data_IF_420030657738
#
_entry.id   IF_420030657738
#
_cell.length_a   1.000
_cell.length_b   1.000
_cell.length_c   1.000
_cell.angle_alpha   90.00
_cell.angle_beta   90.00
_cell.angle_gamma   90.00
#
_symmetry.space_group_name_H-M   'P 1'
#
loop_
_entity.id
_entity.type
_entity.pdbx_description
1 polymer ?
#
# COMPACT_ATOMS: atom_id res chain seq x y z
N UNK A 1 -32.38 -28.60 31.92
CA UNK A 1 -32.55 -28.94 30.83
C UNK A 1 -31.11 -27.95 29.37
N UNK A 2 -30.05 -29.14 30.01
CA UNK A 2 -28.81 -28.72 29.13
C UNK A 2 -29.08 -28.10 27.60
N UNK A 3 -28.41 -27.02 26.62
CA UNK A 3 -28.58 -27.30 24.76
C UNK A 3 -27.45 -28.48 24.83
N UNK A 4 -27.25 -29.10 23.75
CA UNK A 4 -26.16 -30.14 23.73
C UNK A 4 -25.65 -29.30 22.47
N UNK A 5 -24.27 -29.66 22.82
CA UNK A 5 -23.16 -29.11 21.43
C UNK A 5 -23.25 -30.05 20.31
N UNK A 6 -22.95 -29.20 19.47
CA UNK A 6 -22.40 -30.01 17.84
C UNK A 6 -21.29 -31.08 18.20
N UNK A 7 -21.48 -32.12 17.48
CA UNK A 7 -20.84 -33.27 17.61
C UNK A 7 -20.30 -32.65 16.46
N UNK A 8 -18.33 -33.41 16.32
CA UNK A 8 -17.30 -33.24 15.22
C UNK A 8 -18.08 -34.52 14.84
N UNK A 9 -18.00 -34.45 13.18
CA UNK A 9 -18.08 -35.83 12.77
C UNK A 9 -16.66 -35.89 11.89
N UNK A 10 -16.04 -36.78 11.85
CA UNK A 10 -14.88 -37.72 11.30
C UNK A 10 -13.86 -37.59 11.89
N UNK A 11 -13.53 -38.86 12.11
CA UNK A 11 -12.19 -39.00 12.76
C UNK A 11 -10.67 -38.72 11.65
N UNK A 12 -9.81 -38.70 11.47
CA UNK A 12 -8.96 -38.50 11.07
C UNK A 12 -8.06 -39.57 11.11
N UNK A 13 -8.18 -40.52 9.58
CA UNK A 13 -6.97 -41.34 9.74
C UNK A 13 -5.34 -41.48 9.27
N UNK A 14 -4.76 -42.37 10.29
CA UNK A 14 -3.53 -42.19 10.33
C UNK A 14 -3.03 -42.96 8.91
N UNK A 15 -1.82 -42.03 8.26
CA UNK A 15 -1.04 -42.93 7.31
C UNK A 15 -0.02 -43.96 7.64
N UNK A 16 -0.15 -45.51 7.73
CA UNK A 16 0.65 -46.31 7.87
C UNK A 16 2.06 -46.10 6.94
N UNK A 17 3.36 -45.93 7.52
CA UNK A 17 4.17 -46.32 6.56
C UNK A 17 4.12 -47.67 5.89
N UNK A 18 4.74 -47.77 4.72
CA UNK A 18 5.46 -49.17 4.12
C UNK A 18 6.79 -49.01 3.54
N UNK A 19 7.88 -49.66 4.78
CA UNK A 19 9.19 -49.64 4.35
C UNK A 19 9.59 -50.99 3.76
N UNK A 20 9.96 -51.97 2.55
CA UNK A 20 11.02 -52.53 2.42
C UNK A 20 11.57 -52.45 1.12
N UNK A 21 13.13 -52.35 0.90
CA UNK A 21 13.78 -52.43 0.66
C UNK A 21 13.87 -53.72 -1.22
N UNK A 22 14.92 -53.44 -2.13
CA UNK A 22 16.05 -53.17 -2.26
C UNK A 22 16.10 -53.56 -3.72
N UNK A 23 16.82 -52.39 -4.39
CA UNK A 23 17.59 -52.73 -5.57
C UNK A 23 18.64 -51.60 -6.38
N UNK A 24 19.86 -52.03 -6.81
CA UNK A 24 21.11 -51.44 -7.03
C UNK A 24 21.63 -52.07 -8.05
N UNK A 25 22.95 -52.29 -8.28
CA UNK A 25 23.62 -50.76 -9.50
C UNK A 25 24.07 -51.24 -11.00
N UNK A 26 24.87 -50.02 -11.56
CA UNK A 26 25.85 -49.49 -11.07
C UNK A 26 26.09 -47.69 -12.05
N UNK A 27 26.51 -47.10 -11.09
CA UNK A 27 27.58 -46.14 -10.81
C UNK A 27 28.28 -46.28 -11.72
N UNK A 28 28.70 -44.31 -12.32
CA UNK A 28 29.67 -43.97 -12.60
C UNK A 28 30.51 -43.12 -11.26
N UNK A 29 31.44 -42.67 -11.12
CA UNK A 29 32.46 -41.90 -10.25
C UNK A 29 33.16 -40.40 -10.97
N UNK A 30 32.80 -39.35 -10.16
CA UNK A 30 33.72 -39.12 -9.51
C UNK A 30 33.25 -37.35 -9.62
N UNK A 31 32.81 -36.19 -8.37
CA UNK A 31 34.40 -36.25 -7.67
C UNK A 31 34.23 -35.54 -6.25
N UNK A 32 35.05 -35.74 -5.38
CA UNK A 32 34.53 -35.18 -4.17
C UNK A 32 34.84 -33.78 -3.74
N UNK A 33 34.32 -33.21 -3.02
CA UNK A 33 33.97 -32.16 -2.16
C UNK A 33 32.87 -32.33 -0.78
N UNK A 34 33.66 -32.70 0.00
CA UNK A 34 33.54 -33.21 1.60
C UNK A 34 32.71 -31.66 2.37
N UNK A 35 31.37 -31.26 1.71
CA UNK A 35 30.58 -30.27 2.31
C UNK A 35 29.83 -31.34 2.87
N UNK A 36 30.02 -31.00 4.34
CA UNK A 36 29.29 -30.90 5.92
C UNK A 36 27.96 -29.64 5.37
N UNK A 37 27.05 -29.81 5.72
CA UNK A 37 26.07 -28.89 5.50
C UNK A 37 26.55 -27.22 6.53
N UNK A 38 26.87 -26.73 5.73
CA UNK A 38 27.75 -25.34 6.85
C UNK A 38 26.96 -25.13 7.81
N UNK A 39 26.74 -25.02 8.92
CA UNK A 39 26.15 -24.84 9.95
C UNK A 39 26.65 -22.65 10.66
N UNK A 40 25.98 -22.26 9.38
CA UNK A 40 26.95 -21.39 9.63
C UNK A 40 26.44 -20.24 10.58
N UNK A 41 24.95 -20.43 10.87
CA UNK A 41 24.21 -19.68 12.22
C UNK A 41 24.76 -20.32 13.51
N UNK A 42 25.56 -21.51 13.84
CA UNK A 42 26.05 -21.81 15.30
C UNK A 42 25.74 -20.61 16.02
N UNK A 43 26.53 -19.20 16.18
CA UNK A 43 26.53 -18.37 16.89
C UNK A 43 25.43 -17.86 17.25
N UNK A 44 24.22 -17.79 17.01
CA UNK A 44 22.77 -17.23 17.00
C UNK A 44 22.43 -17.64 17.82
N UNK A 45 21.87 -17.00 18.90
CA UNK A 45 20.69 -17.41 19.44
C UNK A 45 19.76 -16.36 19.44
N UNK A 46 18.30 -16.75 18.88
CA UNK A 46 17.18 -15.75 18.77
C UNK A 46 16.19 -15.79 19.32
N UNK A 47 15.94 -14.70 19.40
CA UNK A 47 14.02 -14.83 19.71
C UNK A 47 13.48 -13.48 18.70
N UNK A 48 12.53 -13.95 18.04
CA UNK A 48 11.43 -13.61 17.13
C UNK A 48 10.59 -12.96 17.99
N UNK A 49 10.12 -11.82 17.12
CA UNK A 49 8.72 -10.96 18.80
C UNK A 49 7.97 -11.21 17.54
N UNK A 50 7.08 -11.86 17.79
CA UNK A 50 5.62 -12.22 16.73
C UNK A 50 5.35 -10.95 16.31
N UNK A 51 4.90 -9.82 17.39
CA UNK A 51 4.16 -8.50 16.96
C UNK A 51 4.93 -8.17 15.83
N UNK A 52 4.13 -7.49 14.94
CA UNK A 52 4.03 -7.32 13.71
C UNK A 52 4.84 -8.01 12.62
N UNK A 53 5.55 -9.55 12.29
CA UNK A 53 6.06 -9.81 12.32
C UNK A 53 4.83 -11.04 11.39
N UNK A 54 4.26 -11.43 12.42
CA UNK A 54 2.89 -12.48 12.49
C UNK A 54 2.74 -13.89 12.59
N UNK A 55 2.05 -14.82 13.41
CA UNK A 55 2.33 -16.17 13.38
C UNK A 55 3.22 -17.19 12.16
N UNK A 56 2.67 -16.75 11.73
CA UNK A 56 2.78 -17.55 10.15
C UNK A 56 4.37 -17.57 9.87
N UNK A 57 4.95 -16.36 9.89
CA UNK A 57 6.00 -15.81 9.61
C UNK A 57 7.59 -16.59 10.44
N UNK A 58 6.63 -15.58 11.99
CA UNK A 58 7.93 -16.27 12.99
C UNK A 58 8.11 -17.96 12.92
N UNK A 59 7.20 -18.52 12.46
CA UNK A 59 7.52 -20.27 12.93
C UNK A 59 8.47 -20.76 11.52
N UNK A 60 8.24 -20.20 10.43
CA UNK A 60 9.35 -20.54 9.38
C UNK A 60 10.06 -19.85 9.39
N UNK A 61 10.02 -18.63 9.97
CA UNK A 61 11.83 -18.11 10.64
C UNK A 61 12.53 -19.02 11.72
N UNK A 62 11.85 -19.51 12.30
CA UNK A 62 12.11 -20.71 13.92
C UNK A 62 12.59 -21.58 12.90
N UNK A 63 11.91 -22.47 12.16
CA UNK A 63 12.41 -23.44 11.26
C UNK A 63 13.34 -23.26 10.97
N UNK A 64 14.01 -22.18 10.08
CA UNK A 64 15.04 -21.46 8.97
C UNK A 64 16.17 -21.54 10.16
N UNK A 65 16.44 -21.00 11.17
CA UNK A 65 17.10 -20.51 12.03
C UNK A 65 17.84 -21.85 12.14
N UNK A 66 16.62 -22.91 12.91
CA UNK A 66 17.03 -24.44 13.67
C UNK A 66 17.78 -24.91 12.54
N UNK A 67 17.28 -24.96 11.52
CA UNK A 67 17.81 -25.81 9.79
C UNK A 67 18.83 -25.69 9.58
N UNK A 68 19.86 -23.86 9.74
CA UNK A 68 20.72 -23.55 9.43
C UNK A 68 21.97 -23.76 10.62
N UNK A 69 21.45 -24.58 11.88
CA UNK A 69 22.57 -24.28 12.74
C UNK A 69 22.20 -23.39 14.41
N UNK A 70 21.42 -22.50 14.07
CA UNK A 70 21.24 -22.04 15.22
C UNK A 70 20.44 -21.90 16.19
N UNK A 71 19.92 -21.30 17.52
CA UNK A 71 19.13 -21.89 18.33
C UNK A 71 17.55 -20.85 18.58
N UNK A 72 16.62 -21.09 18.76
CA UNK A 72 15.74 -20.29 18.91
C UNK A 72 14.89 -20.63 20.11
N UNK A 73 14.82 -19.45 21.04
CA UNK A 73 14.25 -19.64 22.60
C UNK A 73 12.83 -19.02 22.11
N UNK A 74 11.57 -19.54 23.02
CA UNK A 74 10.10 -19.04 22.81
C UNK A 74 9.88 -17.31 23.67
N UNK A 75 11.03 -17.37 25.04
CA UNK A 75 11.33 -16.24 25.65
C UNK A 75 12.30 -15.52 25.66
N UNK A 76 12.53 -14.11 26.09
CA UNK A 76 13.86 -13.39 25.92
C UNK A 76 14.29 -14.15 27.47
N UNK A 77 15.37 -14.52 27.17
CA UNK A 77 16.40 -14.75 28.13
C UNK A 77 17.42 -14.56 28.27
N UNK A 78 18.44 -14.50 29.34
CA UNK A 78 20.28 -14.63 29.42
C UNK A 78 20.80 -14.77 28.50
N UNK A 79 20.65 -15.84 27.20
CA UNK A 79 21.34 -16.50 26.34
C UNK A 79 21.16 -15.66 24.91
N UNK A 80 19.47 -15.07 25.33
CA UNK A 80 19.69 -14.85 23.68
C UNK A 80 20.70 -13.48 23.53
N UNK A 81 21.46 -13.82 22.03
CA UNK A 81 22.10 -13.06 21.09
C UNK A 81 21.49 -11.90 20.39
N UNK A 82 20.15 -12.20 19.57
CA UNK A 82 19.60 -11.17 18.68
C UNK A 82 18.13 -11.79 19.16
N UNK A 83 17.63 -10.50 18.72
CA UNK A 83 15.93 -10.22 19.21
C UNK A 83 15.95 -9.89 17.60
N UNK A 84 14.84 -10.43 16.95
CA UNK A 84 14.06 -10.06 15.90
C UNK A 84 12.89 -9.64 15.84
N UNK A 85 12.57 -8.31 14.53
CA UNK A 85 11.85 -7.60 14.81
C UNK A 85 11.05 -7.37 13.19
N UNK A 86 10.05 -6.77 13.38
CA UNK A 86 9.33 -6.27 11.96
C UNK A 86 10.03 -5.01 11.89
N UNK A 87 10.01 -4.81 10.51
CA UNK A 87 10.95 -3.81 9.54
C UNK A 87 10.25 -2.27 10.04
N UNK A 88 9.27 -2.43 10.68
CA UNK A 88 8.08 -1.02 11.11
C UNK A 88 8.53 -1.01 12.80
N UNK A 89 9.00 -1.72 13.60
CA UNK A 89 9.43 -1.74 14.81
C UNK A 89 10.21 -0.88 15.23
N UNK A 90 9.48 0.34 15.93
CA UNK A 90 10.48 1.15 16.64
C UNK A 90 10.78 0.80 18.10
N UNK A 91 12.06 1.75 18.50
CA UNK A 91 12.74 1.21 19.80
C UNK A 91 11.68 1.15 20.73
N UNK A 92 10.78 1.90 20.98
CA UNK A 92 10.24 2.53 22.17
C UNK A 92 9.17 1.29 22.68
N UNK A 93 8.52 1.17 21.05
CA UNK A 93 7.74 -0.04 21.08
C UNK A 93 8.39 -1.77 21.25
N UNK A 94 9.49 -1.90 20.55
CA UNK A 94 10.22 -2.96 21.06
C UNK A 94 10.85 -3.02 22.60
N UNK A 95 10.82 -2.22 23.31
CA UNK A 95 11.31 -2.45 24.67
C UNK A 95 10.19 -2.65 25.40
N UNK A 96 8.52 -2.00 25.22
CA UNK A 96 7.42 -2.50 25.74
C UNK A 96 6.99 -3.33 25.35
N UNK A 97 6.80 -3.95 24.77
CA UNK A 97 7.10 -5.49 24.28
C UNK A 97 7.59 -6.26 25.05
N UNK A 98 8.91 -6.59 24.34
CA UNK A 98 10.25 -7.09 25.36
C UNK A 98 10.01 -7.09 27.15
N UNK A 99 9.34 -6.04 27.63
CA UNK A 99 9.46 -5.34 28.72
C UNK A 99 10.37 -5.43 29.90
N UNK A 100 11.72 -4.58 28.22
CA UNK A 100 12.91 -4.52 28.40
C UNK A 100 13.42 -2.64 29.54
N UNK A 101 13.54 -2.32 30.37
CA UNK A 101 14.21 -1.02 30.97
C UNK A 101 15.00 -0.42 30.20
N UNK A 102 16.49 -1.34 29.82
CA UNK A 102 17.68 -0.88 29.19
C UNK A 102 18.22 -2.20 28.54
N UNK A 103 18.70 -1.98 27.23
CA UNK A 103 19.63 -3.37 26.81
C UNK A 103 20.58 -3.70 27.01
N UNK A 104 20.84 -5.16 27.73
CA UNK A 104 21.92 -5.28 27.47
C UNK A 104 23.51 -5.77 26.93
N UNK A 105 24.89 -5.58 27.72
CA UNK A 105 25.69 -5.74 26.52
C UNK A 105 25.54 -6.42 25.50
N UNK A 106 25.82 -6.58 24.39
CA UNK A 106 26.17 -7.80 23.72
C UNK A 106 24.56 -8.53 23.00
N UNK A 107 23.67 -7.73 23.43
CA UNK A 107 22.18 -8.04 22.91
C UNK A 107 21.76 -7.18 21.73
N UNK A 108 21.76 -7.67 20.50
CA UNK A 108 21.44 -6.97 18.88
C UNK A 108 19.87 -7.23 18.85
N UNK A 109 19.52 -5.89 19.05
CA UNK A 109 17.58 -5.40 18.26
C UNK A 109 17.99 -5.33 16.92
N UNK A 110 17.86 -6.15 15.61
CA UNK A 110 18.15 -6.33 14.32
C UNK A 110 16.43 -6.97 13.79
N UNK A 111 16.66 -6.22 12.60
CA UNK A 111 14.93 -6.02 11.84
C UNK A 111 14.80 -7.36 10.71
N UNK A 112 13.63 -8.10 10.25
CA UNK A 112 13.41 -9.28 10.17
C UNK A 112 14.16 -9.55 8.44
N UNK A 113 14.68 -8.23 7.60
CA UNK A 113 15.07 -8.31 6.47
C UNK A 113 17.00 -8.88 6.64
N UNK A 114 17.26 -8.47 8.10
CA UNK A 114 18.84 -9.06 8.10
C UNK A 114 18.54 -10.67 8.72
N UNK A 115 17.92 -11.23 9.11
CA UNK A 115 17.83 -12.78 9.02
C UNK A 115 17.00 -13.12 7.34
N UNK A 116 16.63 -12.60 6.65
CA UNK A 116 16.16 -12.71 5.13
C UNK A 116 17.41 -12.61 4.18
N UNK A 117 18.23 -12.01 4.62
CA UNK A 117 19.52 -11.25 4.05
C UNK A 117 20.38 -12.58 4.20
N UNK A 118 20.13 -13.22 5.56
CA UNK A 118 21.76 -13.67 5.54
C UNK A 118 21.39 -15.57 5.20
N UNK A 119 20.09 -15.92 4.78
CA UNK A 119 19.18 -17.19 4.31
C UNK A 119 19.48 -16.67 3.18
N UNK A 120 19.52 -15.67 2.66
CA UNK A 120 19.60 -15.70 1.19
C UNK A 120 20.89 -16.04 0.78
N UNK A 121 22.23 -15.67 1.12
CA UNK A 121 23.19 -15.47 1.09
C UNK A 121 23.98 -16.42 1.57
N UNK A 122 23.25 -17.86 2.26
CA UNK A 122 23.74 -18.38 3.03
C UNK A 122 25.17 -18.33 3.97
N UNK A 123 24.85 -16.99 4.74
CA UNK A 123 26.44 -16.88 5.24
C UNK A 123 25.85 -15.44 6.19
N UNK A 124 26.84 -15.66 7.43
CA UNK A 124 26.51 -14.93 8.94
C UNK A 124 27.10 -13.39 8.57
N UNK A 125 25.68 -12.54 8.09
CA UNK A 125 26.01 -10.55 7.94
C UNK A 125 26.53 -10.45 9.35
N UNK A 126 27.22 -8.83 8.81
CA UNK A 126 27.09 -7.92 9.71
C UNK A 126 25.97 -7.12 10.15
N UNK A 127 25.66 -7.08 11.43
CA UNK A 127 23.91 -6.49 11.85
C UNK A 127 24.18 -5.07 11.40
N UNK A 128 25.28 -4.25 11.15
CA UNK A 128 25.33 -2.77 10.90
C UNK A 128 24.72 -2.81 9.81
N UNK A 129 23.51 -1.56 9.93
CA UNK A 129 22.41 -1.13 8.72
C UNK A 129 21.32 -1.44 8.92
N UNK A 130 21.09 -2.73 9.93
CA UNK A 130 19.41 -3.59 10.10
C UNK A 130 19.13 -3.44 11.43
N UNK A 131 20.19 -2.89 12.33
CA UNK A 131 20.18 -2.43 13.87
C UNK A 131 18.84 -1.71 13.88
N UNK A 132 18.10 -1.82 14.93
CA UNK A 132 16.67 -0.58 15.31
C UNK A 132 17.73 0.67 15.85
N UNK A 133 17.44 1.84 15.54
CA UNK A 133 18.15 2.85 16.20
C UNK A 133 17.71 2.66 17.91
N UNK A 134 19.19 2.48 18.78
CA UNK A 134 18.64 2.73 20.21
C UNK A 134 18.93 3.95 20.84
N UNK A 135 18.67 4.72 21.33
CA UNK A 135 18.43 6.41 21.69
C UNK A 135 19.48 5.76 23.09
N UNK A 136 20.92 6.35 23.38
CA UNK A 136 21.83 6.43 24.64
C UNK A 136 20.77 6.67 25.78
N UNK A 137 20.17 7.09 26.30
CA UNK A 137 18.70 6.30 27.58
C UNK A 137 18.97 4.86 28.11
N UNK A 138 18.97 4.24 26.28
CA UNK A 138 18.94 2.60 26.73
C UNK A 138 19.87 2.05 26.81
N UNK A 139 20.86 2.39 26.67
CA UNK A 139 22.30 1.84 27.17
C UNK A 139 23.00 2.21 28.36
N UNK A 140 23.36 1.02 28.90
CA UNK A 140 24.38 0.88 30.16
C UNK A 140 25.57 1.33 29.51
N UNK A 141 26.04 2.45 30.02
CA UNK A 141 27.96 3.04 30.13
C UNK A 141 28.49 2.27 31.12
N UNK A 142 29.46 2.05 30.35
CA UNK A 142 30.35 1.46 30.83
C UNK A 142 31.87 1.86 30.45
N UNK A 143 32.42 3.04 31.63
CA UNK A 143 33.32 3.57 31.51
C UNK A 143 34.93 2.93 32.02
N UNK A 144 35.63 3.05 31.50
CA UNK A 144 36.88 2.34 32.67
C UNK A 144 37.25 3.34 33.09
N UNK A 145 37.85 3.26 34.12
CA UNK A 145 38.40 4.21 35.40
C UNK A 145 40.07 4.24 34.95
N UNK A 146 40.58 5.75 35.01
CA UNK A 146 41.64 6.51 35.34
C UNK A 146 41.07 7.18 36.17
N UNK A 147 41.46 8.13 37.74
CA UNK A 147 41.01 9.09 38.64
C UNK A 147 42.14 9.59 38.56
N UNK A 148 42.47 10.86 39.34
CA UNK A 148 41.83 12.12 39.31
C UNK A 148 42.47 13.52 39.05
N UNK A 149 42.01 14.63 39.26
CA UNK A 149 42.47 15.77 39.86
C UNK A 149 41.26 16.95 39.66
N UNK A 150 40.97 17.65 40.96
CA UNK A 150 40.32 19.30 40.57
C UNK A 150 38.73 19.53 40.48
N UNK A 151 37.84 19.52 41.48
CA UNK A 151 37.16 20.16 41.56
C UNK A 151 37.17 22.12 42.16
N UNK A 152 35.93 22.76 41.90
CA UNK A 152 34.29 22.25 41.72
C UNK A 152 33.34 23.57 41.47
N UNK A 153 32.23 23.39 41.09
CA UNK A 153 30.89 24.41 41.61
C UNK A 153 30.42 24.95 40.18
N UNK A 154 29.27 24.85 39.43
CA UNK A 154 27.91 25.53 40.20
C UNK A 154 26.96 24.61 39.52
N UNK A 155 25.81 23.83 40.28
CA UNK A 155 24.62 23.25 39.58
C UNK A 155 23.32 24.40 40.41
N UNK A 156 22.31 24.25 39.60
CA UNK A 156 21.11 24.01 40.27
C UNK A 156 19.75 24.16 39.35
N UNK A 157 18.07 23.49 39.57
CA UNK A 157 17.78 23.08 39.90
C UNK A 157 16.40 22.16 39.27
N UNK A 158 16.12 21.77 39.59
CA UNK A 158 14.99 20.74 38.80
C UNK A 158 13.64 21.18 39.47
N UNK A 159 12.19 20.95 38.55
CA UNK A 159 10.99 20.71 38.93
C UNK A 159 9.69 21.05 38.37
N UNK A 160 9.12 20.75 37.37
CA UNK A 160 7.73 19.25 37.60
C UNK A 160 6.73 19.18 38.79
N UNK A 161 5.71 19.14 37.62
CA UNK A 161 4.43 18.57 38.10
C UNK A 161 3.21 18.93 37.71
N UNK A 162 2.59 18.58 36.58
CA UNK A 162 1.28 17.87 36.56
C UNK A 162 0.17 18.63 36.63
N UNK A 163 -0.81 18.63 35.70
CA UNK A 163 -2.57 18.75 35.75
C UNK A 163 -3.10 19.57 35.85
N UNK A 164 -4.14 19.76 34.62
CA UNK A 164 -5.51 20.36 34.53
C UNK A 164 -5.90 19.80 35.77
N UNK A 165 -6.74 21.22 35.87
CA UNK A 165 -8.60 21.04 35.68
C UNK A 165 -9.25 22.54 35.61
N UNK A 166 -10.01 22.64 34.62
CA UNK A 166 -11.79 23.34 34.13
C UNK A 166 -11.91 24.27 35.33
N UNK A 167 -12.32 25.50 34.13
CA UNK A 167 -13.99 26.61 34.09
C UNK A 167 -14.15 27.79 35.28
N UNK A 168 -14.11 28.44 34.19
CA UNK A 168 -15.30 29.43 34.51
C UNK A 168 -15.33 30.72 35.12
N UNK A 169 -16.09 31.93 34.70
CA UNK A 169 -16.60 32.80 35.03
C UNK A 169 -15.87 34.42 35.49
N UNK A 170 -16.10 35.16 34.87
CA UNK A 170 -16.37 36.35 35.07
C UNK A 170 -15.90 37.77 35.47
N UNK A 171 -15.76 39.10 34.85
CA UNK A 171 -16.73 40.05 34.96
C UNK A 171 -15.44 41.26 35.81
N UNK A 172 -15.24 42.43 34.82
CA UNK A 172 -15.28 44.25 35.04
C UNK A 172 -14.25 44.58 34.90
N UNK A 173 -14.28 45.52 33.76
CA UNK A 173 -13.90 47.25 34.20
C UNK A 173 -13.74 47.85 35.11
N UNK A 174 -13.08 48.94 35.49
CA UNK A 174 -13.27 50.47 34.65
C UNK A 174 -12.42 51.06 34.50
N UNK A 175 -11.51 51.93 33.75
CA UNK A 175 -12.17 53.08 33.53
C UNK A 175 -10.91 54.39 33.75
N UNK A 176 -10.97 55.43 32.39
CA UNK A 176 -10.06 56.63 32.68
C UNK A 176 -9.77 57.29 31.01
N UNK A 177 -10.94 57.43 30.27
CA UNK A 177 -11.21 59.39 30.34
C UNK A 177 -10.08 60.46 29.90
N UNK A 178 -9.73 61.16 28.87
CA UNK A 178 -10.59 61.62 27.94
C UNK A 178 -9.83 62.51 27.49
N UNK A 179 -10.29 63.28 26.30
CA UNK A 179 -9.72 64.87 25.70
C UNK A 179 -9.11 64.95 24.36
N UNK A 180 -9.90 64.62 23.07
CA UNK A 180 -10.60 66.08 21.99
C UNK A 180 -9.43 66.37 20.92
N UNK A 181 -10.24 66.69 20.02
CA UNK A 181 -9.59 67.18 18.60
C UNK A 181 -9.72 68.69 17.56
N UNK A 182 -9.63 68.71 16.92
CA UNK A 182 -9.68 69.08 15.57
C UNK A 182 -9.67 68.48 14.11
N UNK A 183 -9.80 69.20 13.11
CA UNK A 183 -9.91 68.20 11.85
C UNK A 183 -9.46 69.26 11.01
N UNK A 184 -8.74 68.66 9.58
CA UNK A 184 -8.82 68.68 8.01
C UNK A 184 -8.51 69.96 7.20
N UNK A 185 -8.15 70.02 6.04
CA UNK A 185 -7.84 68.93 4.95
C UNK A 185 -6.60 69.95 3.90
N UNK A 186 -6.30 69.46 2.83
CA UNK A 186 -5.93 68.20 1.59
C UNK A 186 -4.82 68.33 1.12
N UNK A 187 -4.72 66.95 0.90
CA UNK A 187 -3.65 66.40 -0.44
C UNK A 187 -2.32 65.62 -1.01
N UNK A 188 -2.85 64.75 -1.62
CA UNK A 188 -2.28 63.92 -2.67
C UNK A 188 -0.59 63.51 -2.54
N UNK A 189 -0.73 61.79 -3.17
CA UNK A 189 0.43 60.82 -3.72
C UNK A 189 1.58 60.68 -2.79
N UNK A 190 2.15 59.11 -2.62
CA UNK A 190 3.15 58.40 -3.60
C UNK A 190 3.63 57.42 -2.62
N UNK A 191 3.54 55.64 -2.96
CA UNK A 191 4.17 54.83 -2.63
C UNK A 191 5.49 54.75 -2.25
N UNK A 192 5.14 53.31 -1.19
CA UNK A 192 6.35 52.84 0.04
C UNK A 192 7.31 51.95 -0.85
N UNK A 193 8.35 52.25 -0.85
CA UNK A 193 9.25 51.48 -0.58
C UNK A 193 9.85 49.74 -0.94
N UNK A 194 10.49 49.20 -0.92
CA UNK A 194 11.85 48.42 -0.87
C UNK A 194 11.64 46.95 -1.50
N UNK A 195 12.01 46.25 -2.91
CA UNK A 195 13.05 45.57 -3.51
C UNK A 195 14.81 45.52 -2.81
N UNK A 196 14.79 44.43 -2.42
CA UNK A 196 16.53 44.71 -2.43
C UNK A 196 16.99 44.60 -1.09
N UNK A 197 16.72 43.01 -0.03
CA UNK A 197 17.65 42.27 0.66
C UNK A 197 17.52 41.43 -0.13
N UNK A 198 18.58 40.97 -1.19
CA UNK A 198 18.83 40.08 -2.43
C UNK A 198 20.02 39.57 -2.58
N UNK A 199 20.56 40.18 -1.30
CA UNK A 199 22.76 39.07 -1.44
C UNK A 199 22.98 38.75 -0.71
N UNK A 200 21.84 37.58 0.29
CA UNK A 200 22.89 36.98 1.86
C UNK A 200 22.61 35.47 1.79
N UNK A 201 21.85 35.19 0.30
CA UNK A 201 21.01 33.51 0.55
C UNK A 201 21.48 32.69 -0.71
N UNK A 202 22.38 33.66 -1.31
CA UNK A 202 22.87 32.27 -2.33
C UNK A 202 24.32 31.98 -2.18
N UNK A 203 25.05 31.11 -1.01
CA UNK A 203 26.60 30.97 -0.48
C UNK A 203 26.61 29.88 0.54
N UNK A 204 25.89 28.99 0.65
CA UNK A 204 26.24 27.87 1.52
C UNK A 204 25.56 26.54 1.05
N UNK A 205 25.82 25.91 -0.23
CA UNK A 205 25.57 24.94 -0.43
C UNK A 205 26.61 23.61 -1.05
N UNK A 206 27.45 23.61 -0.63
CA UNK A 206 29.13 23.41 -1.57
C UNK A 206 28.53 21.97 -0.53
N UNK A 207 27.78 21.01 -1.72
CA UNK A 207 27.92 19.37 -1.85
C UNK A 207 29.11 18.63 -2.14
N UNK A 208 29.76 18.35 -1.24
CA UNK A 208 31.00 16.87 -1.53
C UNK A 208 30.45 16.47 -2.02
N UNK A 209 31.29 15.97 -3.67
CA UNK A 209 31.62 14.82 -4.72
C UNK A 209 32.29 13.91 -3.66
N UNK A 210 31.61 12.91 -3.88
CA UNK A 210 32.63 11.46 -3.56
C UNK A 210 32.38 10.97 -5.42
N UNK A 211 33.59 10.42 -5.59
CA UNK A 211 33.62 9.77 -6.49
C UNK A 211 33.43 8.57 -6.85
N UNK A 212 32.32 7.35 -6.73
CA UNK A 212 33.22 5.89 -7.55
C UNK A 212 32.40 5.93 -9.16
N UNK A 213 32.81 5.40 -10.32
CA UNK A 213 32.52 5.64 -11.63
C UNK A 213 31.28 4.30 -11.85
N UNK A 214 30.67 4.15 -12.27
CA UNK A 214 30.73 2.87 -13.83
C UNK A 214 28.86 2.79 -13.99
N UNK A 215 28.81 2.87 -15.57
CA UNK A 215 27.41 2.09 -15.94
C UNK A 215 26.39 3.58 -16.24
N UNK A 216 27.21 4.58 -17.08
CA UNK A 216 26.54 5.61 -18.37
C UNK A 216 25.37 4.37 -19.19
N UNK A 217 23.92 4.36 -19.24
CA UNK A 217 22.82 5.01 -20.23
C UNK A 217 21.70 4.96 -19.08
N UNK A 218 20.75 6.53 -19.08
CA UNK A 218 19.61 6.48 -19.02
C UNK A 218 19.63 8.05 -19.21
N UNK A 219 19.09 7.88 -20.91
CA UNK A 219 18.54 9.81 -20.79
C UNK A 219 17.54 9.98 -20.33
N UNK A 220 17.74 11.23 -19.35
CA UNK A 220 16.32 11.68 -18.68
C UNK A 220 15.54 12.30 -20.30
N UNK A 221 15.05 11.61 -20.43
CA UNK A 221 13.56 12.12 -21.51
C UNK A 221 13.03 12.57 -20.99
N UNK A 222 13.12 14.26 -21.05
CA UNK A 222 12.45 15.64 -21.08
C UNK A 222 11.76 15.53 -21.51
N UNK A 223 10.07 15.79 -21.13
CA UNK A 223 8.99 15.92 -21.61
C UNK A 223 9.27 16.79 -22.33
N UNK A 224 8.49 16.84 -23.64
CA UNK A 224 8.97 17.26 -25.02
C UNK A 224 7.10 18.18 -25.30
N UNK A 225 7.33 19.44 -26.08
CA UNK A 225 6.22 20.07 -26.16
C UNK A 225 5.37 19.07 -26.98
N UNK A 226 5.37 18.10 -27.95
CA UNK A 226 5.19 17.49 -28.45
C UNK A 226 4.14 16.43 -27.32
N UNK A 227 4.60 16.03 -26.90
CA UNK A 227 4.32 14.69 -25.75
C UNK A 227 3.34 15.83 -24.38
N UNK A 228 3.26 17.32 -24.57
CA UNK A 228 2.27 18.22 -23.78
C UNK A 228 1.13 18.34 -24.62
N UNK A 229 1.10 18.50 -25.98
CA UNK A 229 0.49 18.47 -26.68
C UNK A 229 -0.39 17.40 -27.50
N UNK A 230 0.49 16.39 -26.69
CA UNK A 230 -0.37 14.85 -27.28
C UNK A 230 -1.18 14.69 -26.07
N UNK A 231 -0.32 14.69 -25.08
CA UNK A 231 -1.44 14.60 -23.16
C UNK A 231 -2.65 15.97 -23.65
N UNK A 232 -2.59 17.07 -23.82
CA UNK A 232 -4.06 17.52 -23.98
C UNK A 232 -5.17 17.53 -25.37
N UNK A 233 -4.48 17.24 -26.71
CA UNK A 233 -5.25 16.61 -27.57
C UNK A 233 -5.49 15.16 -27.34
N UNK A 234 -5.08 14.44 -26.39
CA UNK A 234 -5.69 12.89 -26.31
C UNK A 234 -4.76 12.29 -27.63
N UNK A 235 -4.29 12.68 -28.50
CA UNK A 235 -3.79 12.19 -29.77
C UNK A 235 -2.26 12.11 -29.99
N UNK A 236 -1.77 11.09 -29.13
CA UNK A 236 -0.10 10.79 -29.51
C UNK A 236 0.13 10.70 -31.37
N UNK A 237 1.31 11.12 -31.30
CA UNK A 237 1.71 11.18 -32.91
C UNK A 237 2.00 9.70 -33.10
N UNK A 238 0.97 9.07 -33.95
CA UNK A 238 1.53 7.51 -34.46
C UNK A 238 2.87 7.83 -35.21
N UNK A 239 3.90 7.28 -34.68
CA UNK A 239 5.17 7.17 -35.39
C UNK A 239 4.72 6.52 -36.39
N UNK A 240 4.68 7.14 -38.08
CA UNK A 240 4.14 6.39 -39.08
C UNK A 240 5.52 5.82 -39.67
N UNK A 241 5.18 4.46 -39.06
CA UNK A 241 6.04 3.83 -39.64
C UNK A 241 5.81 3.76 -41.06
N UNK A 242 7.57 4.59 -41.81
CA UNK A 242 7.90 4.08 -43.11
C UNK A 242 8.03 2.68 -43.63
N UNK A 243 7.21 2.74 -44.63
CA UNK A 243 7.29 1.67 -44.97
C UNK A 243 8.52 0.91 -45.60
N UNK A 244 9.31 0.15 -44.57
CA UNK A 244 10.31 -0.71 -45.32
C UNK A 244 9.78 -2.49 -45.13
N UNK A 245 9.19 -2.43 -46.65
CA UNK A 245 9.05 -3.64 -46.94
C UNK A 245 10.06 -4.99 -46.50
N UNK A 246 9.33 -5.13 -45.57
CA UNK A 246 10.34 -6.27 -45.06
C UNK A 246 9.72 -7.67 -44.58
N UNK A 247 9.56 -8.52 -45.44
CA UNK A 247 9.07 -9.81 -45.10
C UNK A 247 9.96 -10.88 -44.40
N UNK A 248 9.96 -10.40 -43.09
CA UNK A 248 10.68 -11.53 -42.11
C UNK A 248 9.63 -11.45 -41.26
N UNK A 249 9.86 -12.76 -40.90
CA UNK A 249 8.86 -13.84 -40.05
C UNK A 249 8.73 -12.78 -38.24
N UNK A 250 7.47 -12.31 -38.15
CA UNK A 250 7.37 -12.13 -36.75
C UNK A 250 7.39 -12.98 -35.74
N UNK A 251 8.19 -13.34 -35.12
CA UNK A 251 8.32 -14.48 -33.90
C UNK A 251 7.60 -14.04 -33.32
N UNK A 252 6.46 -14.66 -32.98
CA UNK A 252 5.38 -14.17 -32.06
C UNK A 252 6.06 -14.39 -30.55
N UNK A 253 6.84 -13.02 -29.63
CA UNK A 253 7.02 -12.99 -28.49
C UNK A 253 6.54 -13.80 -27.41
N UNK A 254 6.90 -14.84 -26.75
CA UNK A 254 5.86 -15.01 -25.67
C UNK A 254 5.44 -14.40 -24.77
N UNK A 255 3.78 -14.17 -24.33
CA UNK A 255 3.16 -13.44 -23.91
C UNK A 255 3.97 -12.99 -22.63
N UNK A 256 4.06 -12.12 -22.06
CA UNK A 256 5.05 -10.97 -20.93
C UNK A 256 4.10 -11.53 -19.99
N UNK A 257 4.45 -11.99 -19.30
CA UNK A 257 4.09 -12.67 -17.54
C UNK A 257 3.12 -11.22 -17.61
N UNK A 258 4.20 -10.09 -17.42
CA UNK A 258 3.32 -8.72 -16.68
C UNK A 258 2.36 -7.80 -17.98
N UNK A 259 1.02 -7.51 -16.59
CA UNK A 259 0.14 -6.96 -18.02
C UNK A 259 0.04 -5.83 -18.39
N UNK A 260 1.55 -4.88 -17.92
CA UNK A 260 1.96 -3.61 -18.56
C UNK A 260 2.92 -3.91 -19.99
N UNK A 261 2.83 -5.23 -20.16
CA UNK A 261 3.90 -5.73 -21.15
C UNK A 261 2.87 -5.87 -22.38
N UNK A 262 1.22 -5.76 -22.24
CA UNK A 262 0.69 -6.17 -22.91
C UNK A 262 -0.05 -5.13 -23.41
N UNK A 263 -0.57 -4.89 -24.57
CA UNK A 263 -1.60 -3.88 -25.02
C UNK A 263 -3.17 -4.24 -24.42
N UNK A 264 -3.72 -3.26 -24.48
CA UNK A 264 -5.14 -3.02 -23.91
C UNK A 264 -6.02 -3.41 -24.75
N UNK A 265 -5.56 -3.12 -26.46
CA UNK A 265 -6.55 -3.22 -27.14
C UNK A 265 -6.28 -4.74 -27.50
N UNK A 266 -5.87 -5.83 -27.29
CA UNK A 266 -6.00 -6.98 -27.73
C UNK A 266 -7.35 -8.07 -26.93
N UNK A 267 -7.71 -6.93 -26.06
CA UNK A 267 -8.78 -7.75 -25.37
C UNK A 267 -10.23 -7.22 -25.54
N UNK A 268 -10.52 -7.20 -27.11
CA UNK A 268 -12.23 -6.99 -27.76
C UNK A 268 -13.06 -8.27 -27.48
N UNK A 269 -12.64 -9.36 -27.59
CA UNK A 269 -13.59 -10.01 -27.37
C UNK A 269 -13.65 -11.00 -26.66
N UNK A 270 -14.58 -11.23 -25.36
CA UNK A 270 -14.11 -12.41 -24.24
C UNK A 270 -14.82 -13.28 -24.88
N UNK A 271 -14.33 -14.55 -24.70
CA UNK A 271 -14.84 -15.69 -25.87
C UNK A 271 -14.98 -16.56 -24.24
N UNK A 272 -14.90 -16.37 -23.28
CA UNK A 272 -14.78 -17.15 -21.85
C UNK A 272 -15.97 -16.46 -21.42
N UNK A 273 -16.89 -15.81 -21.42
CA UNK A 273 -18.12 -15.05 -20.60
C UNK A 273 -18.77 -16.17 -19.95
N UNK A 274 -19.10 -17.28 -20.36
CA UNK A 274 -19.90 -17.66 -18.95
C UNK A 274 -19.24 -17.88 -17.89
N UNK A 275 -17.85 -18.29 -18.18
CA UNK A 275 -16.72 -18.88 -16.61
C UNK A 275 -16.44 -17.49 -16.32
N UNK A 276 -16.14 -16.47 -16.79
CA UNK A 276 -15.83 -15.17 -16.22
C UNK A 276 -17.13 -14.37 -15.07
N UNK A 277 -18.24 -14.82 -16.05
CA UNK A 277 -19.97 -14.11 -15.27
C UNK A 277 -19.55 -14.61 -13.54
N UNK A 278 -19.62 -16.32 -13.88
CA UNK A 278 -19.58 -16.61 -12.36
C UNK A 278 -18.59 -16.25 -11.88
N UNK A 279 -17.27 -16.70 -12.15
CA UNK A 279 -16.20 -16.16 -10.94
C UNK A 279 -16.11 -14.41 -10.75
N UNK A 280 -16.71 -13.84 -11.07
CA UNK A 280 -16.87 -12.40 -10.86
C UNK A 280 -17.76 -12.09 -9.80
N UNK A 281 -18.85 -12.87 -9.78
CA UNK A 281 -19.59 -13.19 -8.83
C UNK A 281 -19.03 -13.22 -7.48
N UNK A 282 -18.06 -14.60 -7.56
CA UNK A 282 -17.24 -15.10 -6.15
C UNK A 282 -15.90 -14.20 -5.89
N UNK A 283 -15.22 -13.55 -6.90
CA UNK A 283 -14.58 -12.28 -6.53
C UNK A 283 -15.01 -10.69 -6.20
N UNK A 284 -16.32 -10.56 -6.03
CA UNK A 284 -17.26 -9.17 -5.69
C UNK A 284 -17.49 -9.40 -4.23
N UNK A 285 -18.05 -11.15 -4.38
CA UNK A 285 -18.19 -11.77 -2.70
C UNK A 285 -16.78 -11.60 -1.84
N UNK A 286 -15.66 -11.75 -2.06
CA UNK A 286 -14.49 -11.74 -1.44
C UNK A 286 -14.38 -10.79 -1.40
N UNK A 287 -14.00 -9.49 -1.99
CA UNK A 287 -13.93 -8.39 -2.02
C UNK A 287 -14.45 -7.67 -0.97
N UNK A 288 -15.92 -7.62 -0.93
CA UNK A 288 -17.32 -7.14 0.07
C UNK A 288 -16.68 -8.13 1.31
N UNK A 289 -16.41 -8.93 1.27
CA UNK A 289 -15.84 -9.65 2.90
C UNK A 289 -14.71 -8.96 3.48
N UNK A 290 -14.21 -8.66 2.35
CA UNK A 290 -12.38 -8.50 3.00
C UNK A 290 -11.57 -9.29 2.63
N UNK A 291 -11.86 -10.37 2.18
CA UNK A 291 -10.78 -11.23 1.79
C UNK A 291 -9.91 -10.56 0.32
N UNK A 292 -8.87 -9.66 0.42
CA UNK A 292 -8.10 -9.61 -0.83
C UNK A 292 -7.42 -10.38 -1.20
N UNK A 293 -6.94 -11.03 -0.38
CA UNK A 293 -5.99 -12.22 -1.23
C UNK A 293 -7.24 -12.95 -2.39
N UNK A 294 -8.10 -13.57 -1.79
CA UNK A 294 -8.96 -14.68 -2.72
C UNK A 294 -9.42 -13.69 -3.70
N UNK A 295 -9.85 -12.33 -3.69
CA UNK A 295 -10.31 -11.29 -4.93
C UNK A 295 -9.57 -11.24 -5.79
N UNK A 296 -8.33 -11.12 -5.50
CA UNK A 296 -7.31 -10.55 -6.06
C UNK A 296 -7.00 -11.85 -7.05
N UNK A 297 -6.93 -13.16 -6.37
CA UNK A 297 -6.61 -14.47 -6.82
C UNK A 297 -7.73 -15.19 -8.08
N UNK A 298 -9.38 -14.18 -7.79
CA UNK A 298 -9.93 -14.56 -9.17
C UNK A 298 -9.90 -13.77 -10.05
N UNK A 299 -9.62 -12.24 -9.42
CA UNK A 299 -9.18 -11.10 -10.85
C UNK A 299 -8.28 -11.24 -11.11
N UNK A 300 -6.86 -11.88 -11.28
CA UNK A 300 -6.00 -12.31 -11.85
C UNK A 300 -6.60 -13.84 -12.98
N UNK A 301 -7.51 -14.62 -12.58
CA UNK A 301 -7.61 -15.72 -13.22
C UNK A 301 -9.08 -15.33 -14.43
N UNK A 302 -9.80 -14.24 -13.94
CA UNK A 302 -10.90 -13.85 -15.17
C UNK A 302 -9.94 -12.42 -16.15
N UNK A 303 -9.30 -12.05 -15.70
CA UNK A 303 -8.54 -11.25 -16.33
C UNK A 303 -7.70 -12.30 -17.66
N UNK A 304 -6.92 -12.91 -17.10
CA UNK A 304 -6.80 -14.26 -17.86
C UNK A 304 -7.44 -15.00 -19.02
N UNK A 305 -7.94 -15.25 -18.67
CA UNK A 305 -9.58 -15.38 -19.68
C UNK A 305 -10.41 -14.89 -20.31
N UNK A 306 -10.72 -13.62 -19.99
CA UNK A 306 -10.93 -12.29 -21.25
C UNK A 306 -9.98 -12.36 -22.11
N UNK A 307 -8.69 -12.42 -21.96
CA UNK A 307 -8.06 -12.22 -22.43
C UNK A 307 -7.15 -13.13 -23.58
N UNK A 308 -7.81 -14.93 -23.29
CA UNK A 308 -7.87 -15.68 -23.40
C UNK A 308 -8.04 -15.92 -25.26
N UNK A 309 -7.51 -16.39 -26.50
CA UNK A 309 -8.05 -16.08 -27.31
C UNK A 309 -8.94 -16.95 -28.06
N UNK A 310 -9.27 -17.67 -27.44
CA UNK A 310 -10.30 -19.05 -27.92
C UNK A 310 -11.20 -19.18 -26.68
N UNK A 311 -12.77 -19.90 -26.44
CA UNK A 311 -12.90 -20.81 -25.31
C UNK A 311 -12.50 -22.26 -24.93
N UNK A 312 -11.79 -21.97 -23.18
CA UNK A 312 -11.76 -22.59 -22.91
C UNK A 312 -12.21 -24.08 -23.13
N UNK A 313 -12.32 -25.20 -23.13
CA UNK A 313 -12.97 -26.53 -23.58
C UNK A 313 -12.52 -27.19 -22.66
N UNK A 314 -11.12 -27.44 -21.74
CA UNK A 314 -11.00 -28.89 -21.43
C UNK A 314 -9.96 -28.24 -19.72
N UNK A 315 -10.04 -29.25 -18.57
CA UNK A 315 -8.88 -29.05 -17.80
C UNK A 315 -7.91 -28.32 -17.72
N UNK A 316 -7.12 -29.19 -19.08
CA UNK A 316 -5.48 -29.54 -19.26
C UNK A 316 -5.47 -28.08 -20.05
N UNK A 317 -6.32 -27.26 -20.57
CA UNK A 317 -5.63 -26.36 -21.45
C UNK A 317 -6.73 -24.96 -20.33
N UNK A 318 -7.09 -25.19 -19.17
CA UNK A 318 -7.14 -24.07 -18.70
C UNK A 318 -5.96 -24.06 -17.61
N UNK A 319 -5.31 -25.37 -17.12
CA UNK A 319 -4.45 -25.56 -16.36
C UNK A 319 -3.07 -24.68 -17.03
N UNK A 320 -2.88 -24.90 -19.07
CA UNK A 320 -1.71 -24.24 -19.41
C UNK A 320 -1.95 -22.46 -19.43
N UNK A 321 -3.13 -22.08 -18.68
CA UNK A 321 -3.05 -20.47 -19.03
C UNK A 321 -2.29 -20.45 -17.70
N UNK A 322 -1.44 -18.77 -18.15
CA UNK A 322 -0.84 -18.25 -17.14
C UNK A 322 -1.37 -18.11 -16.24
N UNK A 323 -1.11 -17.96 -14.72
CA UNK A 323 -2.00 -17.33 -13.93
C UNK A 323 -3.30 -18.23 -12.83
N UNK A 324 -3.75 -19.17 -13.78
CA UNK A 324 -4.86 -20.12 -13.72
C UNK A 324 -3.94 -21.49 -12.96
N UNK A 325 -4.51 -21.88 -11.78
CA UNK A 325 -3.84 -22.81 -10.99
C UNK A 325 -4.83 -24.37 -10.88
N UNK A 326 -4.62 -25.58 -10.68
CA UNK A 326 -4.93 -26.53 -10.47
C UNK A 326 -6.43 -26.18 -10.00
N UNK A 327 -6.65 -25.42 -8.63
CA UNK A 327 -8.09 -25.56 -7.91
C UNK A 327 -8.86 -24.53 -8.40
N UNK A 328 -8.07 -23.27 -9.72
CA UNK A 328 -8.85 -22.70 -10.27
C UNK A 328 -9.36 -23.12 -11.76
N UNK A 329 -8.47 -24.05 -12.41
CA UNK A 329 -9.37 -25.06 -13.44
C UNK A 329 -10.20 -25.95 -13.51
N UNK A 330 -10.02 -26.39 -12.06
CA UNK A 330 -11.09 -27.54 -11.73
C UNK A 330 -12.71 -26.92 -11.41
N UNK A 331 -12.89 -25.31 -10.89
CA UNK A 331 -13.79 -24.74 -11.17
C UNK A 331 -14.61 -23.94 -12.15
N UNK A 332 -12.90 -23.81 -13.64
CA UNK A 332 -13.54 -23.42 -14.94
C UNK A 332 -14.28 -25.06 -15.60
N UNK A 333 -13.51 -25.87 -15.32
CA UNK A 333 -14.17 -27.56 -15.61
C UNK A 333 -15.76 -27.51 -14.82
N UNK A 334 -15.29 -27.09 -13.30
CA UNK A 334 -17.34 -27.26 -12.84
C UNK A 334 -18.08 -26.51 -13.77
N UNK A 335 -17.95 -25.16 -14.23
CA UNK A 335 -18.70 -24.59 -14.84
C UNK A 335 -18.84 -25.04 -16.34
N UNK A 336 -18.05 -25.58 -16.91
CA UNK A 336 -17.81 -25.78 -17.92
C UNK A 336 -18.71 -26.96 -18.72
N UNK A 337 -19.28 -28.24 -17.34
CA UNK A 337 -19.84 -29.42 -17.27
C UNK A 337 -21.36 -29.10 -17.07
N UNK A 338 -21.27 -27.98 -15.54
CA UNK A 338 -22.32 -27.97 -15.28
C UNK A 338 -23.45 -26.70 -15.50
N UNK A 339 -22.89 -25.94 -16.05
CA UNK A 339 -23.21 -24.46 -16.72
C UNK A 339 -23.27 -23.43 -14.98
N UNK A 340 -22.35 -24.13 -14.29
CA UNK A 340 -23.03 -23.42 -12.85
C UNK A 340 -21.47 -23.74 -11.88
N UNK A 341 -21.68 -23.04 -10.69
CA UNK A 341 -20.45 -22.80 -9.83
C UNK A 341 -21.18 -23.34 -8.38
N UNK A 342 -20.93 -24.26 -7.65
CA UNK A 342 -21.62 -24.63 -6.37
C UNK A 342 -21.11 -23.59 -5.22
N UNK A 343 -20.00 -23.17 -5.31
CA UNK A 343 -19.43 -22.23 -4.66
C UNK A 343 -20.47 -21.45 -4.07
N UNK A 344 -21.34 -20.86 -5.70
CA UNK A 344 -21.98 -19.73 -5.50
C UNK A 344 -23.18 -19.90 -4.54
N UNK A 345 -23.58 -21.03 -4.78
CA UNK A 345 -24.92 -21.30 -3.81
C UNK A 345 -24.36 -21.25 -1.94
N UNK A 346 -23.27 -21.34 -1.89
CA UNK A 346 -22.55 -20.60 -0.37
C UNK A 346 -22.15 -19.79 -0.08
N UNK A 347 -22.34 -18.63 -0.79
CA UNK A 347 -21.87 -17.31 -0.29
C UNK A 347 -22.84 -16.77 0.78
N UNK A 348 -21.96 -16.12 1.90
CA UNK A 348 -22.57 -15.47 2.85
C UNK A 348 -23.64 -14.73 2.70
N UNK A 349 -24.91 -14.89 3.15
CA UNK A 349 -26.13 -14.14 4.02
C UNK A 349 -25.47 -12.58 3.97
N UNK A 350 -24.45 -12.44 4.77
CA UNK A 350 -23.73 -11.12 4.80
C UNK A 350 -23.39 -10.11 3.70
N UNK A 351 -22.85 -11.14 2.63
CA UNK A 351 -22.69 -10.92 1.31
C UNK A 351 -23.02 -9.49 0.94
N UNK A 352 -24.55 -9.56 0.49
CA UNK A 352 -25.05 -8.29 -0.01
C UNK A 352 -25.44 -7.32 0.84
N UNK A 353 -25.98 -7.57 2.11
CA UNK A 353 -25.64 -6.21 3.03
C UNK A 353 -24.21 -5.52 2.83
N UNK A 354 -23.31 -6.49 3.42
CA UNK A 354 -21.37 -5.37 3.36
C UNK A 354 -21.77 -5.01 2.02
N UNK A 355 -22.22 -5.86 1.08
CA UNK A 355 -22.50 -5.22 -0.58
C UNK A 355 -23.20 -3.40 0.01
N UNK A 356 -24.58 -3.55 0.19
CA UNK A 356 -25.40 -2.48 0.62
C UNK A 356 -24.55 -1.42 0.97
N UNK A 357 -23.58 -1.75 2.10
CA UNK A 357 -22.89 -0.70 3.06
C UNK A 357 -21.41 -0.20 2.64
N UNK A 358 -20.63 -1.13 1.63
CA UNK A 358 -19.57 -0.36 1.01
C UNK A 358 -19.94 -0.15 -0.07
N UNK A 359 -21.22 0.36 -0.74
CA UNK A 359 -21.30 1.03 -1.35
C UNK A 359 -21.66 2.57 -1.14
N UNK A 360 -22.07 2.84 0.18
CA UNK A 360 -21.92 4.59 1.09
C UNK A 360 -20.47 4.75 0.38
N UNK A 361 -20.51 6.19 -0.35
CA UNK A 361 -19.43 6.83 -0.43
C UNK A 361 -18.61 6.91 0.31
N UNK A 362 -17.33 6.75 1.06
CA UNK A 362 -16.56 6.97 2.48
C UNK A 362 -16.96 5.73 2.95
N UNK A 363 -17.36 4.82 2.85
CA UNK A 363 -17.62 3.65 3.41
C UNK A 363 -16.85 2.18 2.85
N UNK A 364 -15.81 2.03 3.33
CA UNK A 364 -15.12 0.62 2.59
C UNK A 364 -15.77 -0.54 3.85
N UNK A 365 -14.44 -1.82 3.54
CA UNK A 365 -14.96 -3.19 4.01
C UNK A 365 -14.97 -3.17 5.34
N UNK A 366 -14.17 -2.37 6.03
CA UNK A 366 -14.02 -2.67 7.78
C UNK A 366 -15.12 -1.77 8.51
N UNK A 367 -15.62 -0.84 7.16
CA UNK A 367 -16.78 0.26 7.93
C UNK A 367 -18.32 -0.54 7.83
N UNK A 368 -17.90 -1.31 6.79
CA UNK A 368 -19.48 -1.95 6.21
C UNK A 368 -19.84 -3.28 7.63
N UNK A 369 -18.23 -3.96 7.58
CA UNK A 369 -18.11 -4.92 8.57
C UNK A 369 -18.34 -4.87 9.90
N UNK A 370 -18.36 -3.18 10.80
CA UNK A 370 -18.60 -2.71 12.21
C UNK A 370 -20.21 -2.64 11.91
N UNK A 371 -20.60 -1.83 10.93
CA UNK A 371 -22.11 -1.46 10.69
C UNK A 371 -23.20 -3.10 10.71
N UNK A 372 -22.09 -4.15 9.96
CA UNK A 372 -23.02 -5.77 10.02
C UNK A 372 -23.12 -6.08 11.32
N UNK A 373 -21.60 -5.86 11.85
CA UNK A 373 -21.63 -6.72 13.82
C UNK A 373 -22.26 -5.79 14.71
N UNK A 374 -22.78 -4.62 14.25
CA UNK A 374 -23.78 -3.98 15.25
C UNK A 374 -25.58 -4.31 14.89
N UNK A 375 -25.44 -4.91 13.85
CA UNK A 375 -26.68 -5.40 13.56
C UNK A 375 -27.51 -4.45 12.70
N UNK A 376 -26.66 -4.22 11.98
CA UNK A 376 -27.45 -3.42 10.58
C UNK A 376 -27.33 -3.97 9.79
N UNK A 377 -28.69 -3.74 8.88
CA UNK A 377 -29.07 -4.56 7.78
C UNK A 377 -29.36 -3.56 6.28
N UNK A 378 -30.24 -2.57 6.89
CA UNK A 378 -30.32 -1.59 5.52
C UNK A 378 -30.13 -0.07 5.99
N UNK A 379 -30.22 0.77 4.61
CA UNK A 379 -29.38 2.08 4.79
C UNK A 379 -30.35 2.88 5.42
N UNK A 380 -31.63 2.34 5.97
CA UNK A 380 -32.41 3.39 7.12
C UNK A 380 -31.40 3.03 8.35
N UNK A 381 -31.47 1.83 8.74
CA UNK A 381 -30.00 1.60 10.02
C UNK A 381 -29.23 2.26 10.34
N UNK A 382 -28.62 2.81 9.19
CA UNK A 382 -27.33 3.77 9.24
C UNK A 382 -27.93 5.04 9.11
N UNK A 383 -28.87 5.39 8.58
CA UNK A 383 -29.37 6.96 8.80
C UNK A 383 -29.91 7.35 10.09
N UNK A 384 -30.29 6.41 11.04
CA UNK A 384 -30.87 6.72 11.89
C UNK A 384 -30.03 5.89 12.75
N UNK A 385 -29.17 4.89 12.94
CA UNK A 385 -28.59 4.56 14.43
C UNK A 385 -27.00 4.97 14.42
N UNK A 386 -26.41 4.52 13.02
CA UNK A 386 -25.06 4.82 13.04
C UNK A 386 -24.32 5.84 12.71
N UNK A 387 -23.33 6.47 14.00
CA UNK A 387 -22.31 7.57 13.58
C UNK A 387 -21.98 7.60 12.54
N UNK A 388 -22.03 8.52 11.35
CA UNK A 388 -21.37 9.31 10.59
C UNK A 388 -20.42 9.91 9.96
N UNK A 389 -19.34 9.98 9.36
CA UNK A 389 -18.34 11.34 9.21
C UNK A 389 -19.35 11.89 8.14
N UNK A 390 -18.79 12.91 7.94
CA UNK A 390 -19.12 14.26 7.12
C UNK A 390 -19.44 13.48 5.55
N UNK A 391 -18.19 13.05 4.98
CA UNK A 391 -18.47 11.97 3.80
C UNK A 391 -19.07 11.27 3.69
N UNK A 392 -19.15 10.20 4.68
CA UNK A 392 -20.47 8.90 4.52
C UNK A 392 -21.56 9.33 4.80
N UNK A 393 -22.03 10.48 5.38
CA UNK A 393 -23.26 11.28 5.36
C UNK A 393 -23.40 11.56 3.93
N UNK A 394 -22.73 12.44 3.15
CA UNK A 394 -22.67 12.65 2.09
C UNK A 394 -23.27 11.48 0.59
N UNK A 395 -21.91 10.47 1.29
CA UNK A 395 -22.28 9.05 0.71
C UNK A 395 -23.79 8.49 0.68
N UNK A 396 -24.40 8.75 2.23
CA UNK A 396 -25.45 7.73 2.07
C UNK A 396 -26.44 8.80 1.76
N UNK A 397 -26.27 10.21 1.56
CA UNK A 397 -27.57 11.19 0.85
C UNK A 397 -27.74 11.23 -0.61
N UNK A 398 -26.69 10.88 -1.26
CA UNK A 398 -26.59 10.62 -2.92
C UNK A 398 -26.26 9.28 -3.25
N UNK A 399 -26.66 8.03 -2.21
CA UNK A 399 -26.18 6.85 -2.44
C UNK A 399 -26.86 6.13 -3.81
N UNK A 400 -27.62 6.74 -4.68
CA UNK A 400 -28.50 6.04 -5.79
C UNK A 400 -27.40 6.83 -7.00
N UNK A 401 -27.85 8.18 -6.85
CA UNK A 401 -26.87 8.74 -7.82
C UNK A 401 -25.43 8.41 -8.10
N UNK A 402 -24.92 8.26 -7.07
CA UNK A 402 -23.20 7.55 -6.97
C UNK A 402 -23.35 6.28 -7.57
N UNK A 403 -24.59 5.40 -7.43
CA UNK A 403 -24.19 4.01 -8.06
C UNK A 403 -25.18 4.39 -9.28
N UNK A 404 -25.63 5.03 -10.15
CA UNK A 404 -25.59 5.32 -11.27
C UNK A 404 -24.33 5.61 -12.28
N UNK A 405 -24.08 4.92 -13.46
CA UNK A 405 -22.92 4.80 -14.33
C UNK A 405 -23.18 6.29 -15.20
N UNK A 406 -22.56 7.17 -14.80
CA UNK A 406 -22.54 8.39 -15.78
C UNK A 406 -22.24 8.44 -17.16
N UNK A 407 -23.07 8.59 -18.38
CA UNK A 407 -22.12 8.34 -19.87
C UNK A 407 -21.03 8.94 -19.88
N UNK A 408 -20.35 8.96 -21.27
CA UNK A 408 -19.46 9.68 -21.54
C UNK A 408 -19.23 11.06 -21.85
N UNK A 409 -20.56 11.66 -22.26
CA UNK A 409 -21.02 13.03 -22.89
C UNK A 409 -20.73 13.66 -21.39
N UNK A 410 -21.63 13.05 -19.95
CA UNK A 410 -21.76 13.87 -18.59
C UNK A 410 -20.24 14.04 -18.12
N UNK A 411 -19.32 13.11 -18.16
CA UNK A 411 -17.99 13.37 -18.13
C UNK A 411 -16.91 14.34 -18.88
N UNK A 412 -17.46 14.15 -20.10
CA UNK A 412 -16.65 15.24 -20.55
C UNK A 412 -17.28 16.67 -20.28
N UNK A 413 -18.80 17.07 -19.74
CA UNK A 413 -18.88 18.61 -19.74
C UNK A 413 -18.60 18.75 -17.51
N UNK A 414 -18.17 17.85 -17.18
CA UNK A 414 -17.97 17.87 -16.08
C UNK A 414 -15.99 18.43 -15.86
N UNK A 415 -15.43 17.58 -16.90
CA UNK A 415 -14.29 18.21 -17.02
C UNK A 415 -13.77 19.55 -17.96
N UNK A 416 -14.78 19.29 -18.67
CA UNK A 416 -15.38 21.34 -18.95
C UNK A 416 -15.32 22.30 -17.91
N UNK A 417 -16.20 21.81 -17.15
CA UNK A 417 -16.57 22.81 -15.86
C UNK A 417 -15.11 23.15 -15.22
N UNK A 418 -14.56 22.12 -15.01
CA UNK A 418 -13.35 21.90 -14.35
C UNK A 418 -12.44 22.78 -14.97
N UNK A 419 -12.11 22.32 -16.25
CA UNK A 419 -10.97 23.54 -17.31
C UNK A 419 -11.18 24.76 -17.31
N UNK A 420 -12.66 25.30 -17.37
CA UNK A 420 -13.05 26.98 -17.19
C UNK A 420 -12.76 27.65 -16.32
N UNK A 421 -13.60 26.85 -14.81
CA UNK A 421 -12.63 27.29 -13.79
C UNK A 421 -11.01 27.62 -13.56
N UNK A 422 -10.48 26.63 -13.82
CA UNK A 422 -8.84 26.29 -13.18
C UNK A 422 -8.64 27.71 -14.70
N UNK A 423 -8.76 27.89 -15.24
CA UNK A 423 -8.62 28.54 -16.63
C UNK A 423 -8.51 30.09 -16.15
N UNK A 424 -9.61 30.24 -15.78
CA UNK A 424 -10.32 31.72 -15.07
C UNK A 424 -9.58 32.10 -13.55
N UNK A 425 -8.97 30.65 -12.97
CA UNK A 425 -8.30 31.11 -12.29
C UNK A 425 -6.67 31.55 -12.61
N UNK A 426 -6.39 31.23 -13.61
CA UNK A 426 -4.78 31.27 -13.70
C UNK A 426 -5.02 30.84 -15.41
N UNK A 427 -4.65 31.55 -16.46
CA UNK A 427 -4.28 31.51 -17.86
C UNK A 427 -3.43 30.34 -17.58
N UNK A 428 -2.80 29.87 -18.79
CA UNK A 428 -1.85 28.34 -18.71
C UNK A 428 -1.87 27.32 -17.98
N UNK A 429 -3.28 27.62 -17.42
CA UNK A 429 -2.94 25.72 -16.40
C UNK A 429 -3.64 25.00 -17.52
N UNK A 430 -3.42 23.70 -17.48
CA UNK A 430 -3.55 22.35 -18.50
C UNK A 430 -4.56 21.62 -17.09
N UNK A 431 -5.87 21.16 -17.76
CA UNK A 431 -6.32 20.19 -17.40
C UNK A 431 -7.07 19.04 -18.54
N UNK A 432 -6.79 18.15 -17.74
CA UNK A 432 -7.46 16.77 -18.58
C UNK A 432 -8.05 15.59 -17.66
N UNK A 433 -8.79 14.83 -18.46
CA UNK A 433 -9.74 13.73 -17.76
C UNK A 433 -8.84 12.85 -17.69
N UNK A 434 -8.71 12.31 -16.90
CA UNK A 434 -7.83 10.67 -16.89
C UNK A 434 -9.13 9.56 -16.45
N UNK A 435 -8.13 8.69 -15.86
CA UNK A 435 -9.42 7.69 -15.48
C UNK A 435 -9.53 6.74 -16.46
N UNK A 436 -11.00 6.18 -15.94
CA UNK A 436 -11.81 5.60 -16.96
C UNK A 436 -12.48 6.12 -18.54
N UNK A 437 -12.47 7.34 -18.45
CA UNK A 437 -12.76 8.91 -19.44
C UNK A 437 -11.67 8.76 -20.79
N UNK A 438 -10.33 8.48 -19.57
CA UNK A 438 -9.04 8.16 -20.22
C UNK A 438 -8.61 6.83 -21.22
N UNK A 439 -9.13 5.90 -20.78
CA UNK A 439 -9.41 4.53 -21.01
C UNK A 439 -10.11 3.92 -22.48
N UNK A 440 -10.91 5.55 -22.77
CA UNK A 440 -11.96 5.04 -23.50
C UNK A 440 -13.22 4.32 -23.27
N UNK A 441 -13.69 4.24 -21.95
CA UNK A 441 -14.68 3.53 -21.21
C UNK A 441 -15.66 4.52 -21.55
N UNK A 442 -17.02 3.67 -22.23
CA UNK A 442 -18.48 4.45 -22.74
C UNK A 442 -19.08 5.22 -21.57
N UNK A 443 -19.22 4.56 -20.00
CA UNK A 443 -19.71 4.77 -19.13
C UNK A 443 -18.72 5.12 -18.16
N UNK A 444 -18.62 6.13 -17.39
CA UNK A 444 -17.49 6.40 -15.99
C UNK A 444 -18.49 6.35 -14.73
N UNK A 445 -18.20 6.12 -13.75
CA UNK A 445 -18.31 5.79 -12.33
C UNK A 445 -18.05 7.25 -11.71
N UNK A 446 -16.80 7.74 -11.94
CA UNK A 446 -16.30 9.21 -11.76
C UNK A 446 -15.49 9.84 -12.31
N UNK A 447 -15.15 10.95 -12.30
CA UNK A 447 -14.11 11.94 -13.10
C UNK A 447 -13.24 12.17 -12.51
N UNK A 448 -11.92 11.10 -12.85
CA UNK A 448 -10.60 12.34 -12.63
C UNK A 448 -9.96 13.32 -13.48
N UNK A 449 -9.62 14.42 -12.76
CA UNK A 449 -9.31 15.20 -13.87
C UNK A 449 -7.82 15.56 -13.28
N UNK A 450 -6.54 15.75 -13.94
CA UNK A 450 -4.85 15.80 -13.34
C UNK A 450 -5.17 17.54 -13.85
N UNK A 451 -4.66 18.50 -13.28
CA UNK A 451 -4.46 20.25 -13.46
C UNK A 451 -2.82 20.17 -13.31
N UNK A 452 -2.08 21.07 -13.98
CA UNK A 452 -1.00 20.98 -13.98
C UNK A 452 -0.89 22.52 -14.37
N UNK A 453 0.53 22.80 -15.10
CA UNK A 453 1.00 24.09 -15.47
C UNK A 453 2.31 24.05 -15.95
N UNK A 454 2.35 23.90 -17.49
CA UNK A 454 3.75 23.51 -18.42
C UNK A 454 5.26 23.88 -17.30
N UNK A 455 5.03 25.41 -16.98
CA UNK A 455 6.52 25.55 -16.00
C UNK A 455 6.69 24.78 -14.83
N UNK A 456 6.07 23.71 -14.41
CA UNK A 456 6.08 22.66 -13.29
C UNK A 456 5.75 23.71 -11.66
N UNK A 457 5.74 25.13 -11.69
CA UNK A 457 5.44 25.50 -10.47
C UNK A 457 3.51 26.25 -10.51
N UNK A 458 3.62 26.95 -11.45
CA UNK A 458 1.81 27.50 -11.32
C UNK A 458 1.13 27.27 -11.12
N UNK A 459 0.83 25.81 -10.74
CA UNK A 459 0.42 25.08 -10.09
C UNK A 459 -0.10 24.62 -9.07
N UNK A 460 1.13 25.01 -8.05
CA UNK A 460 1.01 25.32 -6.79
C UNK A 460 0.34 25.87 -5.87
N UNK A 461 -1.02 25.08 -4.99
CA UNK A 461 -1.80 25.73 -4.13
C UNK A 461 -3.36 26.44 -5.21
N UNK A 462 -3.27 25.66 -6.04
CA UNK A 462 -4.33 26.06 -7.20
C UNK A 462 -5.71 24.67 -6.40
N UNK A 463 -5.71 24.06 -5.91
CA UNK A 463 -6.79 22.98 -5.78
C UNK A 463 -7.50 23.27 -4.62
N UNK A 464 -7.22 24.22 -3.58
CA UNK A 464 -8.31 25.19 -3.10
C UNK A 464 -9.00 25.99 -3.59
N UNK A 465 -8.50 27.09 -4.16
CA UNK A 465 -8.88 27.93 -4.85
C UNK A 465 -9.69 27.62 -5.91
N UNK A 466 -9.48 26.64 -6.67
CA UNK A 466 -10.57 25.97 -7.84
C UNK A 466 -11.37 25.71 -7.08
N UNK A 467 -11.19 24.41 -6.06
CA UNK A 467 -12.51 24.17 -5.15
C UNK A 467 -13.56 25.28 -4.54
N UNK A 468 -12.85 26.29 -4.10
CA UNK A 468 -13.84 27.49 -3.76
C UNK A 468 -14.76 28.29 -4.74
N UNK A 469 -13.28 27.92 -6.39
CA UNK A 469 -13.99 28.92 -6.92
C UNK A 469 -15.45 27.87 -7.42
N UNK A 470 -15.77 26.59 -7.74
CA UNK A 470 -16.64 25.52 -8.02
C UNK A 470 -17.82 25.52 -6.97
N UNK A 471 -17.17 25.63 -5.52
CA UNK A 471 -18.54 26.25 -4.51
C UNK A 471 -19.51 27.42 -4.73
N UNK A 472 -18.81 28.11 -5.47
CA UNK A 472 -19.62 29.58 -5.74
C UNK A 472 -20.14 29.55 -6.52
N UNK A 473 -19.62 28.91 -7.66
CA UNK A 473 -20.63 28.69 -8.73
C UNK A 473 -22.03 27.87 -8.73
N UNK A 474 -22.22 26.75 -7.43
CA UNK A 474 -22.98 25.59 -7.45
C UNK A 474 -22.30 24.32 -6.93
#
# INVERSE_FOLDING_TARGET
>A
MEPRGIVKAFPKRKKVRDDSEKSIPPKSLKEEGTEVPEEWLKPIIAYVLQAGIGQTRAEIFHRQIVQNGGVVHSQLSSEVTHVIVAEDMDCDRAFRLLKLTKLRPGLQLVKASWLSACIRDQKLLRTAGYGVFIPPRYVNATLPSLAPMGTPVSKAVYKASVRLSTSILFCSLPEAKAHYVPMLPPDELKVSRRTLILTWLLSDLSLKKYSDDEDSEGEDAGVTQGDLEALISGRYPVKSSEEINDSSYAVAQPPSKWVCAQSSNTKKENHNQCITEKLEVLAKAYSVQGDKWRALGYSKAINALKSYHKPVTSYQEACKIPGIGKRMAEKILEILESGHLRKLDHISESVPVLELFSNIWGAGVKTAQMWYQQGFRTLDDIRTKATLTSQQAVGLKHYADFLERMPREEAAEIEQTVREAALALKPGLVCVACGSYRRGKATCGDVDVLVTHPDGQSHRGVFNKLLDSLRRSG
#
